data_IF_050265866835
#
_entry.id   IF_050265866835
#
_cell.length_a   1.000
_cell.length_b   1.000
_cell.length_c   1.000
_cell.angle_alpha   90.00
_cell.angle_beta   90.00
_cell.angle_gamma   90.00
#
_symmetry.space_group_name_H-M   'P 1'
#
loop_
_entity.id
_entity.type
_entity.pdbx_description
1 polymer ?
#
# COMPACT_ATOMS: atom_id res chain seq x y z
N UNK A 1 -9.85 -66.08 31.73
CA UNK A 1 -8.36 -65.24 32.52
C UNK A 1 -7.73 -64.78 31.39
N UNK A 2 -7.28 -63.33 31.89
CA UNK A 2 -5.55 -62.47 30.93
C UNK A 2 -5.80 -62.53 29.66
N UNK A 3 -6.09 -61.11 29.54
CA UNK A 3 -6.03 -60.35 28.52
C UNK A 3 -4.11 -59.91 28.32
N UNK A 4 -4.05 -60.43 27.03
CA UNK A 4 -2.54 -59.54 25.71
C UNK A 4 -3.30 -59.07 24.64
N UNK A 5 -3.05 -57.40 24.98
CA UNK A 5 -3.11 -56.27 23.91
C UNK A 5 -1.76 -57.10 23.34
N UNK A 6 -1.93 -56.51 21.89
CA UNK A 6 -0.92 -56.37 21.04
C UNK A 6 -0.95 -55.25 20.09
N UNK A 7 -0.20 -54.55 20.25
CA UNK A 7 -0.05 -53.18 19.58
C UNK A 7 0.51 -53.36 18.32
N UNK A 8 0.03 -52.92 17.05
CA UNK A 8 0.59 -53.06 15.93
C UNK A 8 1.57 -52.07 15.13
N UNK A 9 2.13 -51.63 15.44
CA UNK A 9 3.16 -50.44 14.74
C UNK A 9 3.38 -50.42 13.46
N UNK A 10 2.29 -49.74 12.79
CA UNK A 10 2.47 -49.32 11.26
C UNK A 10 3.42 -48.01 10.55
N UNK A 11 4.29 -49.15 10.23
CA UNK A 11 5.50 -47.64 9.31
C UNK A 11 4.73 -47.20 8.27
N UNK A 12 4.34 -46.59 7.85
CA UNK A 12 4.23 -45.40 6.61
C UNK A 12 5.47 -44.54 6.04
N UNK A 13 6.13 -45.63 5.07
CA UNK A 13 6.62 -45.53 4.04
C UNK A 13 5.97 -43.95 3.47
N UNK A 14 6.79 -42.92 3.18
CA UNK A 14 5.66 -41.67 2.81
C UNK A 14 6.99 -41.59 1.47
N UNK A 15 6.49 -42.06 0.16
CA UNK A 15 6.72 -41.71 -1.19
C UNK A 15 7.08 -39.79 -1.69
N UNK A 16 7.95 -39.43 -1.25
CA UNK A 16 8.47 -38.69 -2.09
C UNK A 16 8.38 -38.26 -3.46
N UNK A 17 7.38 -37.88 -4.26
CA UNK A 17 7.20 -37.13 -5.52
C UNK A 17 7.20 -35.80 -5.64
N UNK A 18 8.10 -35.43 -5.94
CA UNK A 18 8.44 -33.95 -6.49
C UNK A 18 8.10 -33.56 -7.69
N UNK A 19 6.70 -33.06 -7.45
CA UNK A 19 6.24 -32.37 -8.29
C UNK A 19 6.40 -30.70 -8.37
N UNK A 20 7.24 -30.48 -9.41
CA UNK A 20 7.68 -28.82 -10.17
C UNK A 20 6.25 -28.60 -10.81
N UNK A 21 5.39 -28.54 -9.63
CA UNK A 21 4.01 -26.94 -10.25
C UNK A 21 4.41 -26.11 -10.37
N UNK A 22 4.90 -25.38 -11.76
CA UNK A 22 4.91 -24.18 -12.08
C UNK A 22 3.39 -23.15 -11.32
N UNK A 23 3.57 -22.80 -10.24
CA UNK A 23 2.61 -21.79 -9.64
C UNK A 23 2.85 -20.39 -10.41
N UNK A 24 1.82 -20.50 -11.23
CA UNK A 24 1.34 -19.36 -11.53
C UNK A 24 0.82 -17.88 -10.45
N UNK A 25 1.49 -16.87 -10.60
CA UNK A 25 1.49 -16.12 -9.60
C UNK A 25 -0.05 -15.48 -8.80
N UNK A 26 -0.92 -16.19 -8.25
CA UNK A 26 -1.52 -15.51 -7.88
C UNK A 26 -1.76 -14.74 -7.11
N UNK A 27 -2.69 -13.46 -7.16
CA UNK A 27 -2.66 -12.23 -6.96
C UNK A 27 -4.08 -12.81 -5.57
N UNK A 28 -3.20 -12.78 -4.22
CA UNK A 28 -4.17 -13.55 -3.42
C UNK A 28 -4.89 -12.51 -2.58
N UNK A 29 -5.99 -11.68 -2.52
CA UNK A 29 -6.49 -10.92 -2.02
C UNK A 29 -6.72 -11.02 -0.46
N UNK A 30 -6.28 -10.68 0.36
CA UNK A 30 -6.78 -11.29 1.71
C UNK A 30 -7.98 -10.63 2.19
N UNK A 31 -8.94 -11.45 1.91
CA UNK A 31 -10.16 -11.64 2.67
C UNK A 31 -9.66 -12.18 4.33
N UNK A 32 -10.37 -10.28 5.20
CA UNK A 32 -10.58 -11.00 6.35
C UNK A 32 -11.70 -11.93 7.08
N UNK A 33 -10.94 -12.73 6.91
CA UNK A 33 -11.72 -14.33 7.51
C UNK A 33 -12.43 -13.96 8.73
N UNK A 34 -13.63 -14.20 9.07
CA UNK A 34 -14.68 -13.69 10.01
C UNK A 34 -14.11 -15.04 11.62
N UNK A 35 -12.95 -14.13 12.17
CA UNK A 35 -13.00 -14.82 14.04
C UNK A 35 -14.81 -15.06 14.53
N UNK A 36 -15.05 -16.60 14.22
CA UNK A 36 -16.43 -16.96 14.81
C UNK A 36 -16.17 -16.60 16.79
N UNK A 37 -16.49 -15.66 16.85
CA UNK A 37 -17.00 -15.09 18.25
C UNK A 37 -17.29 -13.66 18.31
N UNK A 38 -18.52 -14.15 18.53
CA UNK A 38 -19.22 -12.41 19.09
C UNK A 38 -19.39 -11.43 17.93
N UNK A 39 -20.20 -11.31 17.33
CA UNK A 39 -19.74 -10.61 15.91
C UNK A 39 -20.03 -9.27 16.02
N UNK A 40 -18.57 -8.81 15.96
CA UNK A 40 -18.47 -7.26 15.32
C UNK A 40 -18.61 -7.73 14.25
N UNK A 41 -19.94 -6.91 13.18
CA UNK A 41 -20.20 -6.45 12.18
C UNK A 41 -19.10 -5.86 11.48
N UNK A 42 -18.29 -6.29 10.33
CA UNK A 42 -17.21 -5.80 9.83
C UNK A 42 -17.96 -5.23 8.93
N UNK A 43 -17.88 -3.53 8.65
CA UNK A 43 -18.60 -3.07 7.16
C UNK A 43 -17.24 -2.87 6.09
N UNK A 44 -17.29 -3.26 4.77
CA UNK A 44 -16.57 -2.84 3.89
C UNK A 44 -17.18 -1.84 2.97
N UNK A 45 -16.71 -0.83 1.97
CA UNK A 45 -16.65 -0.30 1.78
C UNK A 45 -16.37 -0.15 0.09
N UNK A 46 -17.47 0.23 -1.06
CA UNK A 46 -17.13 0.32 -2.60
C UNK A 46 -15.66 1.31 -2.66
N UNK A 47 -14.91 0.74 -3.40
CA UNK A 47 -13.69 1.55 -3.99
C UNK A 47 -14.05 2.47 -4.82
N UNK A 48 -15.07 1.84 -5.70
CA UNK A 48 -15.02 2.86 -7.10
C UNK A 48 -16.61 3.21 -6.92
N UNK A 49 -17.36 4.51 -7.71
CA UNK A 49 -18.87 4.98 -8.57
C UNK A 49 -19.03 3.81 -9.40
N UNK A 50 -20.15 4.16 -9.29
CA UNK A 50 -21.32 3.42 -10.15
C UNK A 50 -21.31 2.03 -10.56
N UNK A 51 -21.36 1.06 -9.40
CA UNK A 51 -20.80 -0.12 -9.42
C UNK A 51 -22.37 -0.65 -9.33
N UNK A 52 -22.70 -1.66 -10.09
CA UNK A 52 -23.93 -2.78 -9.98
C UNK A 52 -23.69 -3.31 -9.34
N UNK A 53 -24.67 -3.39 -8.27
CA UNK A 53 -25.21 -4.84 -7.49
C UNK A 53 -25.91 -5.58 -8.48
N UNK A 54 -25.60 -6.68 -8.75
CA UNK A 54 -25.83 -8.19 -8.95
C UNK A 54 -26.42 -8.68 -8.34
N UNK A 55 -27.63 -9.78 -9.48
CA UNK A 55 -28.55 -10.97 -8.77
C UNK A 55 -27.37 -11.86 -8.99
N UNK A 56 -26.40 -12.32 -9.15
CA UNK A 56 -25.88 -13.20 -9.71
C UNK A 56 -24.28 -13.24 -10.04
N UNK A 57 -23.39 -13.71 -8.93
CA UNK A 57 -21.96 -13.64 -9.15
C UNK A 57 -21.08 -13.68 -10.82
N UNK A 58 -21.83 -12.16 -11.72
CA UNK A 58 -21.27 -12.21 -12.81
C UNK A 58 -21.16 -11.16 -13.56
N UNK A 59 -20.46 -10.70 -14.38
CA UNK A 59 -20.42 -9.31 -15.16
C UNK A 59 -21.79 -9.47 -15.89
N UNK A 60 -22.58 -10.27 -16.63
CA UNK A 60 -23.47 -10.50 -17.17
C UNK A 60 -24.86 -10.62 -16.67
N UNK A 61 -24.95 -10.90 -14.93
CA UNK A 61 -25.75 -11.21 -14.28
C UNK A 61 -26.36 -9.58 -14.42
N UNK A 62 -27.53 -9.13 -13.94
CA UNK A 62 -28.81 -8.77 -13.91
C UNK A 62 -28.86 -7.81 -12.54
N UNK A 63 -28.41 -6.68 -13.44
CA UNK A 63 -28.02 -5.47 -12.34
C UNK A 63 -29.47 -4.81 -11.54
N UNK A 64 -29.36 -5.35 -10.28
CA UNK A 64 -30.31 -4.80 -9.15
C UNK A 64 -30.33 -3.72 -8.39
N UNK A 65 -29.19 -2.71 -8.34
CA UNK A 65 -28.96 -1.94 -8.15
C UNK A 65 -27.89 -1.00 -8.41
N UNK A 66 -27.58 0.30 -8.70
CA UNK A 66 -26.69 1.14 -8.57
C UNK A 66 -25.97 2.15 -7.81
N UNK A 67 -24.52 1.68 -7.48
CA UNK A 67 -24.15 1.39 -6.17
C UNK A 67 -23.28 3.09 -6.30
N UNK A 68 -23.27 3.73 -5.43
CA UNK A 68 -21.98 4.93 -5.16
C UNK A 68 -21.36 4.52 -4.46
N UNK A 69 -19.56 5.25 -4.76
CA UNK A 69 -18.67 5.16 -3.93
C UNK A 69 -18.92 5.13 -2.95
N UNK A 70 -17.94 4.15 -1.92
CA UNK A 70 -18.21 4.96 -0.33
C UNK A 70 -19.50 3.55 0.29
N UNK A 71 -20.09 3.40 -0.67
CA UNK A 71 -21.47 2.49 -0.44
C UNK A 71 -20.83 1.58 0.84
N UNK A 72 -21.67 1.79 1.95
CA UNK A 72 -21.56 0.47 3.22
C UNK A 72 -22.09 -0.86 3.01
N UNK A 73 -21.48 -1.83 3.14
CA UNK A 73 -21.85 -2.92 2.88
C UNK A 73 -21.33 -4.09 4.04
N UNK A 74 -21.79 -5.30 4.59
CA UNK A 74 -21.66 -6.41 5.00
C UNK A 74 -21.97 -7.55 4.16
N UNK A 75 -20.66 -8.18 4.00
CA UNK A 75 -20.44 -9.20 3.16
C UNK A 75 -20.62 -10.55 3.69
N UNK A 76 -21.67 -10.97 3.06
CA UNK A 76 -22.31 -12.53 3.62
C UNK A 76 -21.39 -13.81 3.29
N UNK A 77 -21.28 -13.74 2.17
CA UNK A 77 -20.44 -14.65 1.54
C UNK A 77 -19.62 -14.50 0.09
N UNK A 78 -18.03 -15.04 0.13
CA UNK A 78 -17.62 -15.57 -1.69
C UNK A 78 -17.81 -16.67 -2.10
N UNK A 79 -17.98 -15.85 -3.15
CA UNK A 79 -18.06 -16.96 -4.39
C UNK A 79 -17.21 -17.94 -4.65
N UNK A 80 -17.30 -18.98 -4.82
CA UNK A 80 -16.00 -20.03 -5.91
C UNK A 80 -15.63 -19.69 -7.45
N UNK A 81 -16.43 -18.51 -7.96
CA UNK A 81 -16.35 -18.32 -9.11
C UNK A 81 -15.29 -16.81 -9.23
N UNK A 82 -14.18 -16.75 -9.94
CA UNK A 82 -13.76 -15.52 -10.22
C UNK A 82 -13.61 -14.87 -11.48
N UNK A 83 -13.55 -13.48 -11.96
CA UNK A 83 -13.80 -13.05 -12.43
C UNK A 83 -12.37 -12.02 -12.51
N UNK A 84 -11.46 -11.96 -13.97
CA UNK A 84 -10.57 -10.92 -14.23
C UNK A 84 -10.90 -9.65 -15.11
N UNK A 85 -10.93 -8.29 -14.43
CA UNK A 85 -11.12 -6.93 -14.79
C UNK A 85 -9.89 -5.83 -14.87
N UNK A 86 -9.33 -5.93 -15.44
CA UNK A 86 -8.16 -4.73 -15.92
C UNK A 86 -7.02 -5.63 -14.83
N UNK A 87 -6.66 -6.41 -15.65
CA UNK A 87 -5.79 -7.46 -15.15
C UNK A 87 -5.74 -7.98 -13.69
N UNK A 88 -6.96 -7.61 -13.21
CA UNK A 88 -6.75 -8.14 -11.33
C UNK A 88 -8.05 -9.15 -11.59
N UNK A 89 -7.59 -10.37 -10.89
CA UNK A 89 -8.85 -11.36 -10.55
C UNK A 89 -9.35 -11.52 -9.23
N UNK A 90 -10.11 -11.85 -9.08
CA UNK A 90 -10.84 -11.63 -7.74
C UNK A 90 -12.50 -12.11 -8.08
N UNK A 91 -12.91 -13.02 -7.07
CA UNK A 91 -13.68 -13.63 -6.24
C UNK A 91 -15.15 -12.68 -6.92
N UNK A 92 -16.73 -13.51 -6.34
CA UNK A 92 -17.23 -12.40 -6.40
C UNK A 92 -17.83 -12.38 -5.01
N UNK A 93 -18.16 -11.14 -4.09
CA UNK A 93 -18.71 -11.32 -2.82
C UNK A 93 -20.45 -10.63 -2.87
N UNK A 94 -21.33 -11.85 -1.94
CA UNK A 94 -22.73 -11.55 -1.60
C UNK A 94 -22.45 -10.42 -0.90
N UNK A 95 -22.93 -9.39 -0.77
CA UNK A 95 -23.12 -8.53 -0.11
C UNK A 95 -24.26 -8.12 0.31
N UNK A 96 -24.62 -7.22 1.67
CA UNK A 96 -26.10 -6.57 2.08
C UNK A 96 -25.69 -5.19 2.40
N UNK A 97 -26.73 -4.80 1.89
CA UNK A 97 -26.52 -3.09 2.12
C UNK A 97 -28.42 -2.34 2.35
N UNK A 98 -28.19 -2.23 3.49
CA UNK A 98 -29.50 -2.06 4.36
C UNK A 98 -30.49 -3.25 4.14
N UNK A 99 -31.71 -3.48 3.65
CA UNK A 99 -32.52 -3.91 3.34
C UNK A 99 -32.15 -4.84 1.96
N UNK A 100 -31.01 -4.40 0.37
CA UNK A 100 -31.02 -5.35 -0.35
C UNK A 100 -30.47 -5.98 -0.39
N UNK A 101 -29.69 -7.27 -1.11
CA UNK A 101 -28.23 -8.12 -1.29
C UNK A 101 -28.18 -8.44 -2.29
N UNK A 102 -27.49 -8.50 -2.81
CA UNK A 102 -26.59 -8.86 -4.29
C UNK A 102 -24.97 -9.40 -4.02
N UNK A 103 -24.61 -9.41 -5.60
CA UNK A 103 -23.60 -10.00 -6.18
C UNK A 103 -22.49 -8.74 -6.30
N UNK A 104 -21.50 -8.34 -5.76
CA UNK A 104 -20.35 -7.46 -6.29
C UNK A 104 -18.62 -7.69 -6.68
N UNK A 105 -18.26 -7.93 -7.32
CA UNK A 105 -17.16 -8.22 -7.73
C UNK A 105 -15.76 -7.50 -6.71
N UNK A 106 -15.08 -8.53 -6.37
CA UNK A 106 -14.16 -7.99 -4.89
C UNK A 106 -13.04 -6.66 -5.42
N UNK A 107 -12.88 -7.06 -6.45
CA UNK A 107 -11.92 -5.99 -7.25
C UNK A 107 -12.50 -4.34 -7.19
N UNK A 108 -13.70 -4.37 -6.80
CA UNK A 108 -14.24 -2.98 -6.68
C UNK A 108 -14.59 -2.88 -5.03
N UNK A 109 -14.56 -3.38 -4.27
CA UNK A 109 -14.29 -3.36 -2.75
C UNK A 109 -13.23 -3.04 -2.46
N UNK A 110 -12.90 -1.92 -0.98
CA UNK A 110 -11.54 -1.31 -1.29
C UNK A 110 -11.03 -2.11 -0.24
N UNK A 111 -9.66 -2.33 -0.37
CA UNK A 111 -8.62 -2.94 0.43
C UNK A 111 -8.52 -2.20 2.33
N UNK A 112 -8.81 -1.09 2.05
CA UNK A 112 -8.64 -0.14 3.34
C UNK A 112 -9.44 1.10 2.90
N UNK A 113 -10.57 1.26 4.04
CA UNK A 113 -11.24 2.70 4.06
C UNK A 113 -11.02 3.52 5.19
N UNK A 114 -10.60 4.68 5.18
CA UNK A 114 -10.24 5.45 6.60
C UNK A 114 -10.41 7.40 6.47
N UNK A 115 -10.32 8.21 7.12
CA UNK A 115 -11.00 9.04 7.37
C UNK A 115 -10.36 9.89 6.75
N UNK A 116 -10.77 11.40 6.69
CA UNK A 116 -9.84 12.48 6.59
C UNK A 116 -9.72 12.54 8.39
N UNK A 117 -8.75 13.28 8.58
CA UNK A 117 -8.60 14.06 10.16
C UNK A 117 -9.32 15.48 10.17
N UNK A 118 -9.10 16.35 9.53
CA UNK A 118 -9.08 17.42 8.84
C UNK A 118 -10.57 17.78 8.32
N UNK A 119 -11.30 17.13 8.44
CA UNK A 119 -12.67 16.48 7.55
C UNK A 119 -13.52 15.63 8.19
N UNK A 120 -14.30 15.25 8.52
CA UNK A 120 -15.24 13.95 9.34
C UNK A 120 -16.35 13.52 8.28
N UNK A 121 -15.99 14.16 6.91
CA UNK A 121 -17.38 14.24 6.16
C UNK A 121 -16.38 13.44 4.75
N UNK A 122 -15.05 13.46 4.78
CA UNK A 122 -13.93 13.18 3.59
C UNK A 122 -13.83 11.68 4.41
N UNK A 123 -13.56 10.86 3.22
CA UNK A 123 -13.09 9.30 3.14
C UNK A 123 -12.01 9.17 2.25
N UNK A 124 -11.40 8.53 2.51
CA UNK A 124 -10.22 7.97 1.52
C UNK A 124 -10.34 6.08 1.87
N UNK A 125 -10.74 5.76 0.44
CA UNK A 125 -10.62 4.04 0.07
C UNK A 125 -9.43 4.07 -1.02
N UNK A 126 -8.57 2.80 -0.63
CA UNK A 126 -7.73 2.49 -1.19
C UNK A 126 -8.17 1.15 -1.85
N UNK A 127 -7.10 0.90 -3.05
CA UNK A 127 -7.33 -0.59 -3.47
C UNK A 127 -6.28 -0.61 -5.13
N UNK A 128 -6.69 -1.57 -5.35
CA UNK A 128 -5.83 -1.97 -6.56
C UNK A 128 -6.56 -1.37 -8.29
N UNK A 129 -5.89 -0.59 -8.90
CA UNK A 129 -6.66 -0.10 -10.20
C UNK A 129 -6.47 -0.64 -11.43
N UNK A 130 -4.98 -1.59 -11.81
CA UNK A 130 -5.13 -2.60 -13.20
C UNK A 130 -3.59 -3.20 -12.74
N UNK A 131 -3.33 -4.60 -13.57
CA UNK A 131 -2.69 -5.29 -13.10
C UNK A 131 -2.21 -5.40 -14.99
N UNK A 132 -1.12 -5.00 -15.55
CA UNK A 132 -0.30 -5.46 -16.79
C UNK A 132 1.09 -6.32 -16.57
N UNK A 133 1.14 -7.06 -17.65
CA UNK A 133 2.37 -7.59 -17.88
C UNK A 133 3.13 -6.72 -19.08
N UNK A 134 4.34 -6.44 -18.36
CA UNK A 134 5.18 -5.60 -19.55
C UNK A 134 6.08 -6.57 -20.27
N UNK A 135 6.82 -6.04 -21.13
CA UNK A 135 7.89 -6.79 -22.34
C UNK A 135 8.78 -7.74 -21.82
N UNK A 136 9.22 -7.51 -20.48
CA UNK A 136 9.78 -8.28 -19.53
C UNK A 136 9.16 -9.60 -19.31
N UNK A 137 7.95 -9.44 -19.27
CA UNK A 137 7.02 -10.79 -18.41
C UNK A 137 6.80 -10.42 -16.78
N UNK A 138 7.26 -9.28 -16.46
CA UNK A 138 7.02 -8.57 -15.38
C UNK A 138 5.76 -8.02 -15.03
N UNK A 139 4.84 -8.63 -13.54
CA UNK A 139 3.63 -7.84 -13.71
C UNK A 139 3.44 -6.21 -13.28
N UNK A 140 3.47 -5.63 -13.98
CA UNK A 140 2.86 -3.73 -13.49
C UNK A 140 1.78 -3.66 -12.75
N UNK A 141 1.88 -3.67 -11.58
CA UNK A 141 0.63 -3.15 -10.89
C UNK A 141 0.44 -2.26 -10.58
N UNK A 142 -0.79 -1.07 -10.82
CA UNK A 142 -1.67 -0.11 -10.56
C UNK A 142 -2.40 0.05 -9.20
N UNK A 143 -1.77 0.85 -7.88
CA UNK A 143 -3.06 1.05 -7.50
C UNK A 143 -3.93 2.25 -7.22
N UNK A 144 -4.63 2.53 -6.74
CA UNK A 144 -5.46 3.98 -6.45
C UNK A 144 -5.70 4.06 -4.80
N UNK A 145 -5.65 5.56 -5.03
CA UNK A 145 -6.48 6.24 -3.68
C UNK A 145 -7.92 7.11 -4.08
N UNK A 146 -8.90 6.98 -3.37
CA UNK A 146 -10.00 7.76 -3.63
C UNK A 146 -10.44 8.70 -3.17
N UNK A 147 -10.21 9.92 -2.88
CA UNK A 147 -11.50 10.73 -1.73
C UNK A 147 -12.90 10.96 -1.76
N UNK A 148 -13.98 10.42 -1.54
CA UNK A 148 -15.17 10.58 -1.50
C UNK A 148 -15.81 11.64 -0.06
N UNK A 149 -17.21 11.91 -0.65
CA UNK A 149 -17.68 12.46 0.57
C UNK A 149 -19.12 12.36 0.15
N UNK A 150 -20.08 11.84 0.83
CA UNK A 150 -21.53 11.31 0.94
C UNK A 150 -21.92 10.48 -0.60
N UNK A 151 -21.02 9.97 -0.96
CA UNK A 151 -21.32 8.74 -2.26
C UNK A 151 -20.71 9.72 -3.28
N UNK A 152 -20.42 10.85 -3.30
CA UNK A 152 -19.86 11.14 -4.28
C UNK A 152 -17.80 11.25 -3.96
N UNK A 153 -17.86 10.91 -5.49
CA UNK A 153 -15.96 10.86 -5.51
C UNK A 153 -15.55 12.74 -5.75
N UNK A 154 -14.23 13.04 -5.03
CA UNK A 154 -13.92 14.04 -4.77
C UNK A 154 -12.68 14.09 -5.81
N UNK A 155 -11.65 13.27 -5.85
CA UNK A 155 -10.66 13.29 -6.18
C UNK A 155 -10.02 11.57 -6.05
N UNK A 156 -8.93 11.47 -7.30
CA UNK A 156 -8.62 10.02 -7.20
C UNK A 156 -7.09 10.41 -8.22
N UNK A 157 -6.34 9.64 -7.36
CA UNK A 157 -4.39 9.30 -7.39
C UNK A 157 -4.54 8.00 -7.87
N UNK A 158 -3.68 7.63 -8.71
CA UNK A 158 -3.33 6.32 -9.31
C UNK A 158 -1.29 6.26 -9.52
N UNK A 159 -1.25 5.49 -9.00
CA UNK A 159 0.35 5.20 -8.69
C UNK A 159 0.85 3.36 -8.43
N UNK A 160 2.00 3.82 -9.03
CA UNK A 160 2.46 2.17 -9.09
C UNK A 160 2.70 1.43 -8.00
N UNK A 161 2.30 0.33 -7.57
CA UNK A 161 2.79 -0.77 -6.36
C UNK A 161 3.21 -1.72 -6.73
N UNK A 162 4.06 -2.00 -5.71
CA UNK A 162 4.43 -3.43 -5.47
C UNK A 162 4.24 -4.67 -5.72
N UNK A 163 3.89 -5.23 -6.53
CA UNK A 163 3.68 -6.92 -6.77
C UNK A 163 2.66 -7.62 -5.86
N UNK A 164 1.40 -7.37 -6.69
CA UNK A 164 0.11 -8.23 -5.67
C UNK A 164 -0.40 -8.22 -3.90
N UNK A 165 0.32 -7.04 -3.52
CA UNK A 165 -0.10 -7.03 -2.61
C UNK A 165 -0.51 -5.33 -1.68
N UNK A 166 -1.29 -5.59 -0.95
CA UNK A 166 -2.53 -4.23 -0.50
C UNK A 166 -1.13 -3.79 0.36
N UNK A 167 -0.31 -2.30 0.04
CA UNK A 167 0.58 -1.45 0.69
C UNK A 167 -0.15 -0.87 2.38
N UNK A 168 0.72 -1.22 3.18
CA UNK A 168 0.59 -0.68 4.70
C UNK A 168 0.05 0.73 4.15
N UNK A 169 -1.31 1.29 4.66
CA UNK A 169 -1.44 3.18 4.49
C UNK A 169 -1.94 3.20 5.35
N UNK A 170 -1.54 4.53 6.08
CA UNK A 170 -2.51 5.36 6.97
C UNK A 170 -2.28 7.05 6.73
N UNK A 171 -3.18 7.77 7.14
CA UNK A 171 -3.32 8.84 7.47
C UNK A 171 -2.28 9.13 8.97
N UNK A 172 -1.83 10.12 8.66
CA UNK A 172 -1.12 10.41 9.49
C UNK A 172 -1.46 12.23 10.28
N UNK A 173 -2.17 12.78 9.54
CA UNK A 173 -2.25 14.01 9.75
C UNK A 173 -1.56 14.92 9.12
N UNK A 174 -2.07 16.33 9.57
CA UNK A 174 -1.41 17.34 8.74
C UNK A 174 0.41 17.36 9.27
N UNK A 175 0.70 16.50 10.22
CA UNK A 175 1.89 17.05 10.89
C UNK A 175 2.61 18.07 11.14
N UNK A 176 1.91 19.19 11.33
CA UNK A 176 1.72 20.58 11.39
C UNK A 176 2.55 21.54 10.32
N UNK A 177 2.10 21.04 9.36
CA UNK A 177 2.27 21.64 7.87
C UNK A 177 1.49 22.59 7.59
N UNK A 178 1.76 23.61 7.29
CA UNK A 178 0.58 24.85 6.53
C UNK A 178 0.01 24.47 5.42
N UNK A 179 -1.30 24.49 5.13
CA UNK A 179 -1.36 23.82 3.48
C UNK A 179 -1.59 22.92 3.19
N UNK A 180 -1.80 22.17 4.10
CA UNK A 180 -1.73 20.15 4.58
C UNK A 180 -3.09 19.88 5.09
N UNK A 181 -4.64 19.00 4.78
CA UNK A 181 -5.05 18.53 5.65
C UNK A 181 -4.85 17.20 6.28
N UNK A 182 -4.96 16.32 5.16
CA UNK A 182 -4.23 15.35 5.94
C UNK A 182 -2.25 15.05 4.92
N UNK A 183 -1.62 13.41 5.30
CA UNK A 183 -0.73 13.02 4.88
C UNK A 183 -1.06 11.87 4.77
N UNK A 184 -1.37 11.09 3.74
CA UNK A 184 -1.31 10.00 3.81
C UNK A 184 0.00 8.96 3.28
N UNK A 185 0.59 8.49 4.30
CA UNK A 185 1.63 7.32 4.39
C UNK A 185 1.67 5.63 4.02
N UNK A 186 2.28 5.67 2.91
CA UNK A 186 1.97 4.39 2.27
C UNK A 186 3.92 3.57 2.95
N UNK A 187 3.69 2.60 3.24
CA UNK A 187 4.79 1.86 2.99
C UNK A 187 4.93 0.92 2.20
N UNK A 188 5.95 1.13 1.69
CA UNK A 188 7.08 0.04 -0.32
C UNK A 188 7.58 -1.40 0.61
N UNK A 189 6.64 -2.41 0.43
CA UNK A 189 7.72 -3.42 1.13
C UNK A 189 8.66 -3.79 0.06
N UNK A 190 9.59 -4.27 0.88
CA UNK A 190 10.81 -5.14 0.19
C UNK A 190 10.45 -5.83 -0.66
N UNK A 191 10.50 -6.48 -2.04
CA UNK A 191 9.78 -7.50 -2.40
C UNK A 191 11.22 -8.74 -2.86
N UNK A 192 10.84 -9.92 -3.71
CA UNK A 192 11.47 -10.83 -3.55
C UNK A 192 12.52 -10.20 -4.85
N UNK A 193 13.42 -10.39 -5.18
CA UNK A 193 14.68 -9.93 -5.99
C UNK A 193 15.07 -8.38 -5.73
N UNK A 194 14.35 -7.78 -5.08
CA UNK A 194 14.52 -6.28 -4.76
C UNK A 194 14.54 -5.90 -2.98
N UNK A 195 15.78 -5.59 -2.54
CA UNK A 195 15.72 -5.60 -1.03
C UNK A 195 15.27 -4.57 -0.40
N UNK A 196 14.91 -3.09 -1.17
CA UNK A 196 14.51 -1.57 -0.99
C UNK A 196 13.39 -1.87 -0.55
N UNK A 197 13.19 -1.15 0.26
CA UNK A 197 11.77 -0.47 1.35
C UNK A 197 11.48 1.05 1.23
N UNK A 198 10.32 1.56 1.23
CA UNK A 198 10.40 2.52 1.76
C UNK A 198 9.13 3.38 1.97
N UNK A 199 8.69 4.65 1.83
CA UNK A 199 7.57 5.10 1.82
C UNK A 199 6.99 6.29 1.10
N UNK A 200 6.18 6.24 0.48
CA UNK A 200 5.32 7.19 -0.49
C UNK A 200 4.60 8.06 0.51
N UNK A 201 4.83 9.11 0.04
CA UNK A 201 3.84 10.14 0.81
C UNK A 201 2.80 10.98 -0.14
N UNK A 202 1.72 11.22 -0.06
CA UNK A 202 0.67 11.87 -1.09
C UNK A 202 -0.38 12.38 0.26
N UNK A 203 -0.21 14.11 -0.47
CA UNK A 203 -0.68 15.18 0.70
C UNK A 203 -1.87 15.18 0.23
N UNK A 204 -2.95 15.47 1.26
CA UNK A 204 -4.24 15.91 0.76
C UNK A 204 -4.64 17.24 1.12
N UNK A 205 -4.95 18.08 -0.14
CA UNK A 205 -5.13 19.44 0.38
C UNK A 205 -6.23 20.38 -0.77
N UNK A 206 -7.60 20.75 -0.01
CA UNK A 206 -8.52 21.71 -0.81
C UNK A 206 -9.20 20.76 -2.14
N UNK A 207 -9.42 19.45 -1.53
CA UNK A 207 -10.19 18.84 -1.88
C UNK A 207 -9.22 18.10 -3.12
N UNK A 208 -7.91 17.83 -3.20
CA UNK A 208 -7.07 16.96 -4.09
C UNK A 208 -5.80 16.62 -3.36
N UNK A 209 -5.06 15.40 -3.99
CA UNK A 209 -4.10 14.42 -3.63
C UNK A 209 -3.11 14.78 -4.82
N UNK A 210 -1.76 15.02 -3.60
CA UNK A 210 -0.79 15.35 -5.00
C UNK A 210 0.70 14.13 -4.29
N UNK A 211 1.32 13.49 -4.87
CA UNK A 211 2.04 12.45 -4.27
C UNK A 211 3.36 13.44 -4.71
N UNK A 212 3.78 13.64 -3.47
CA UNK A 212 4.96 14.26 -3.02
C UNK A 212 6.16 13.93 -3.12
N UNK A 213 6.68 12.66 -2.51
CA UNK A 213 7.72 11.48 -2.10
C UNK A 213 7.15 10.39 -2.56
N UNK A 214 8.27 10.15 -2.77
CA UNK A 214 9.00 8.43 -2.52
C UNK A 214 9.95 8.35 -2.36
N UNK A 215 10.61 7.63 -0.78
CA UNK A 215 11.70 7.70 -0.40
C UNK A 215 11.88 6.17 -0.21
N UNK A 216 12.96 6.04 -0.66
CA UNK A 216 13.14 4.37 -0.87
C UNK A 216 14.53 4.29 -0.24
N UNK A 217 14.91 2.95 1.02
CA UNK A 217 15.98 2.48 1.12
C UNK A 217 16.28 1.70 0.81
N UNK A 218 18.23 2.24 0.16
CA UNK A 218 18.70 1.01 -0.88
C UNK A 218 19.55 0.48 0.30
N UNK A 219 20.04 -1.14 -0.10
CA UNK A 219 21.59 -1.48 1.06
C UNK A 219 21.76 -2.67 -0.32
N UNK A 220 22.82 -2.73 -0.19
CA UNK A 220 23.85 -3.49 -0.82
C UNK A 220 24.86 -4.29 0.14
N UNK A 221 26.08 -4.65 -0.85
CA UNK A 221 27.25 -5.08 0.39
C UNK A 221 28.34 -3.84 0.62
N UNK A 222 28.48 -3.26 -0.30
CA UNK A 222 29.42 -2.12 -0.40
C UNK A 222 28.22 -0.37 0.23
N UNK A 223 26.71 -0.38 0.50
CA UNK A 223 26.47 0.49 0.65
C UNK A 223 24.91 0.45 0.76
N UNK A 224 24.80 1.43 1.36
CA UNK A 224 23.35 1.47 2.19
C UNK A 224 22.96 3.18 1.91
N UNK A 225 21.73 3.22 1.98
CA UNK A 225 21.12 4.61 1.96
C UNK A 225 19.52 4.67 2.94
N UNK A 226 19.55 5.35 3.46
CA UNK A 226 18.11 5.14 4.18
C UNK A 226 17.39 6.80 4.31
N UNK A 227 16.39 6.80 3.63
CA UNK A 227 15.92 8.28 3.43
C UNK A 227 14.67 8.20 4.68
N UNK A 228 14.31 9.42 5.88
CA UNK A 228 13.34 10.04 6.17
C UNK A 228 12.62 11.17 6.20
N UNK A 229 11.69 11.25 6.49
CA UNK A 229 11.14 13.10 6.65
C UNK A 229 10.92 12.99 8.50
N UNK A 230 11.40 14.64 8.82
CA UNK A 230 10.94 15.10 10.19
C UNK A 230 9.94 15.79 9.97
N UNK A 231 8.72 15.84 10.07
CA UNK A 231 7.65 16.65 9.84
C UNK A 231 8.19 17.81 11.17
N UNK A 232 7.56 18.97 11.54
CA UNK A 232 7.00 19.83 11.33
C UNK A 232 6.17 20.02 13.40
N UNK A 233 5.58 19.08 13.37
CA UNK A 233 4.96 18.20 14.62
C UNK A 233 5.99 17.00 15.17
N UNK A 234 6.86 16.58 14.50
CA UNK A 234 8.13 15.45 15.22
C UNK A 234 8.82 16.22 15.95
N UNK A 235 9.91 15.58 16.92
CA UNK A 235 10.41 16.04 18.16
C UNK A 235 11.53 16.84 17.52
N UNK A 236 12.15 16.63 16.37
CA UNK A 236 13.25 17.40 16.43
C UNK A 236 12.68 18.67 15.04
N UNK A 237 11.18 18.53 15.01
CA UNK A 237 10.74 19.37 13.43
C UNK A 237 11.44 20.67 13.75
N UNK A 238 11.37 21.27 12.66
CA UNK A 238 11.26 22.60 12.26
C UNK A 238 10.29 23.03 11.65
N UNK A 239 9.45 24.42 12.78
CA UNK A 239 8.51 24.97 12.22
C UNK A 239 8.33 25.34 10.71
N UNK A 240 6.94 24.80 10.30
CA UNK A 240 6.98 24.99 8.61
C UNK A 240 7.60 24.64 7.48
N UNK A 241 8.60 23.66 7.91
CA UNK A 241 9.75 22.95 7.04
C UNK A 241 9.40 21.34 7.21
N UNK A 242 9.93 20.90 6.24
CA UNK A 242 9.67 19.37 6.31
C UNK A 242 11.46 18.65 6.16
N UNK A 243 11.74 18.60 7.12
CA UNK A 243 13.10 18.02 6.97
C UNK A 243 13.44 16.31 6.59
N UNK A 244 14.19 16.51 5.41
CA UNK A 244 14.77 15.15 4.94
C UNK A 244 16.09 14.83 5.45
N UNK A 245 16.15 13.43 6.21
CA UNK A 245 17.26 12.90 6.86
C UNK A 245 17.65 11.95 5.69
N UNK A 246 18.81 12.27 5.77
CA UNK A 246 19.43 10.97 4.22
C UNK A 246 20.92 9.89 5.07
N UNK A 247 20.85 8.88 5.47
CA UNK A 247 21.79 8.15 6.46
C UNK A 247 22.11 7.27 5.17
N UNK A 248 24.14 7.96 4.70
CA UNK A 248 24.66 6.85 4.11
C UNK A 248 25.53 6.28 4.87
N UNK A 249 25.89 5.34 4.63
CA UNK A 249 26.85 4.02 4.85
C UNK A 249 27.49 3.17 3.85
N UNK A 250 28.63 3.67 3.58
CA UNK A 250 30.18 3.16 2.52
C UNK A 250 30.79 2.34 3.58
N UNK A 251 30.46 1.20 2.66
CA UNK A 251 30.97 -0.31 3.40
C UNK A 251 32.87 -0.50 2.68
N UNK A 252 33.54 0.12 2.59
CA UNK A 252 34.82 0.49 1.84
C UNK A 252 35.84 -0.82 2.68
N UNK A 253 35.79 -1.88 2.32
CA UNK A 253 36.30 -3.44 2.44
C UNK A 253 37.67 -2.55 1.74
N UNK A 254 38.61 -2.30 2.96
CA UNK A 254 40.05 -2.27 2.29
C UNK A 254 40.85 -3.66 2.00
N UNK A 255 41.11 -3.78 1.14
CA UNK A 255 41.96 -5.06 0.56
C UNK A 255 43.25 -5.50 1.91
N UNK A 256 43.42 -6.28 2.28
CA UNK A 256 44.73 -6.36 3.51
C UNK A 256 44.44 -5.82 4.42
N UNK A 257 43.24 -5.84 4.98
CA UNK A 257 42.90 -5.68 6.87
C UNK A 257 42.04 -5.54 7.27
N UNK A 258 41.62 -6.94 8.21
CA UNK A 258 41.03 -7.11 8.69
C UNK A 258 39.44 -5.93 9.70
N UNK A 259 40.00 -4.91 9.38
CA UNK A 259 39.36 -4.06 9.88
C UNK A 259 38.70 -3.32 8.37
N UNK A 260 37.06 -3.90 8.65
CA UNK A 260 36.42 -2.78 7.48
C UNK A 260 35.97 -1.64 8.62
N UNK A 261 36.31 -0.53 7.76
CA UNK A 261 36.41 0.51 8.00
C UNK A 261 34.62 1.33 7.36
N UNK A 262 33.42 1.36 7.96
CA UNK A 262 32.71 1.89 7.61
C UNK A 262 32.20 3.88 8.02
N UNK A 263 32.32 4.39 6.48
CA UNK A 263 32.21 5.48 6.53
C UNK A 263 30.46 5.99 6.20
N UNK A 264 30.36 6.82 7.22
CA UNK A 264 28.67 6.83 7.66
C UNK A 264 28.71 8.74 7.27
N UNK A 265 27.82 8.77 6.86
CA UNK A 265 27.10 10.46 6.45
C UNK A 265 25.67 10.19 6.68
N UNK A 266 25.63 11.40 7.22
CA UNK A 266 24.41 12.56 7.47
C UNK A 266 24.01 13.44 6.47
N UNK A 267 22.84 13.72 5.75
CA UNK A 267 22.94 14.58 4.65
C UNK A 267 21.13 15.09 5.73
N UNK A 268 21.29 16.33 5.82
CA UNK A 268 20.10 17.22 6.09
C UNK A 268 19.70 17.91 5.04
N UNK A 269 18.51 17.75 4.41
CA UNK A 269 17.97 18.82 3.70
C UNK A 269 16.78 19.42 4.01
N UNK A 270 16.16 20.87 3.74
CA UNK A 270 14.93 21.53 4.10
C UNK A 270 14.10 21.41 3.18
N UNK A 271 13.24 21.54 3.19
CA UNK A 271 11.53 21.97 1.94
C UNK A 271 10.43 22.28 2.74
N UNK A 272 10.17 23.77 1.92
CA UNK A 272 9.12 23.85 2.46
C UNK A 272 7.98 23.53 1.30
N UNK A 273 6.90 23.39 1.37
CA UNK A 273 5.56 23.09 1.06
C UNK A 273 4.86 24.05 0.60
N UNK A 274 5.00 24.30 -0.90
CA UNK A 274 3.87 25.52 -1.55
C UNK A 274 2.46 25.43 -1.96
N UNK A 275 1.94 23.74 -1.91
CA UNK A 275 0.82 23.88 -2.28
C UNK A 275 0.63 22.49 -3.16
N UNK A 276 1.71 22.79 -3.75
CA UNK A 276 1.77 21.91 -5.27
C UNK A 276 3.23 20.82 -4.96
N UNK A 277 4.25 21.65 -4.69
CA UNK A 277 5.53 20.87 -4.49
C UNK A 277 6.45 21.14 -3.15
N UNK A 278 7.40 20.31 -3.22
CA UNK A 278 8.45 20.75 -2.08
C UNK A 278 9.55 21.21 -2.51
N UNK A 279 10.00 22.97 -2.19
CA UNK A 279 10.67 23.59 -2.50
C UNK A 279 11.74 23.51 -0.90
N UNK A 280 13.02 23.22 -2.01
CA UNK A 280 14.22 23.10 -1.23
C UNK A 280 14.10 24.85 -0.72
N UNK A 281 14.39 24.46 1.01
CA UNK A 281 15.12 25.88 1.44
C UNK A 281 16.99 26.09 0.47
N UNK A 282 16.84 27.46 -0.21
CA UNK A 282 18.32 27.18 -0.14
C UNK A 282 19.25 27.59 1.03
N UNK A 283 20.58 26.87 1.50
CA UNK A 283 21.44 27.70 2.51
C UNK A 283 21.60 28.61 2.59
N UNK A 284 21.16 29.92 3.24
CA UNK A 284 22.32 30.95 3.33
C UNK A 284 23.54 30.56 3.50
N UNK A 285 24.58 31.27 2.87
CA UNK A 285 26.01 30.99 2.85
C UNK A 285 26.86 30.41 4.05
N UNK A 286 26.84 30.14 4.77
CA UNK A 286 27.10 29.51 6.50
C UNK A 286 27.49 28.40 6.57
N UNK A 287 27.60 27.47 5.90
CA UNK A 287 28.37 26.14 5.89
C UNK A 287 29.05 25.71 4.87
N UNK A 288 30.46 25.58 5.04
CA UNK A 288 31.04 24.83 4.25
C UNK A 288 30.94 23.15 3.99
N UNK A 289 30.02 22.71 3.50
CA UNK A 289 29.92 21.15 3.65
C UNK A 289 29.31 20.51 2.26
N UNK A 290 30.37 19.90 1.44
CA UNK A 290 29.70 19.55 0.01
C UNK A 290 28.99 19.07 -0.22
N UNK A 291 27.94 19.85 -0.93
CA UNK A 291 26.41 19.75 -1.20
C UNK A 291 26.57 18.81 -2.38
N UNK A 292 25.92 17.36 -2.39
CA UNK A 292 25.52 16.68 -3.40
C UNK A 292 24.88 17.11 -3.57
N UNK A 293 23.64 17.75 -4.48
CA UNK A 293 22.25 17.96 -4.82
C UNK A 293 22.04 16.41 -5.29
N UNK A 294 21.01 15.87 -4.34
CA UNK A 294 19.71 14.84 -4.80
C UNK A 294 19.11 15.13 -5.92
N UNK A 295 19.13 14.88 -7.13
CA UNK A 295 18.14 15.00 -7.76
C UNK A 295 16.91 14.06 -7.83
N UNK A 296 16.28 13.40 -6.64
CA UNK A 296 15.75 12.37 -6.69
C UNK A 296 14.55 12.33 -5.78
N UNK A 297 14.02 13.54 -5.29
CA UNK A 297 12.54 13.76 -5.45
C UNK A 297 11.06 13.67 -6.75
N UNK A 298 11.61 12.48 -7.23
CA UNK A 298 10.71 13.13 -8.55
C UNK A 298 9.52 11.56 -8.63
N UNK A 299 8.07 12.10 -7.85
CA UNK A 299 7.13 10.97 -7.83
C UNK A 299 6.70 10.09 -8.95
N UNK A 300 7.53 10.15 -10.25
CA UNK A 300 7.15 9.53 -11.68
C UNK A 300 8.48 8.67 -11.77
N UNK A 301 9.58 7.94 -10.74
CA UNK A 301 10.46 7.56 -11.35
C UNK A 301 10.08 5.82 -10.43
N UNK A 302 8.91 5.38 -10.90
CA UNK A 302 8.35 4.20 -10.08
C UNK A 302 7.89 3.31 -11.76
#
# INVERSE_FOLDING_TARGET
MKNVKNSILGLCLAAMSTMFGQTEPQVNFATATPSTTVSKVTYEYLLADHVYLRENPSIKGKAVALLPIGTKMVIQEKSEREDTLDGIKSNWYRVSIGNDSGWVWGGLIAQKTFGSEASHNVKFAYGFESATVNEAGEIEQKHQLRAFKNGVQIDKIVFNGHQSKALEIKNIGNKGLFNVEDIIALDIPATEGNQNKGKMYIFWNNGKFTNVASLIDHSDTSYSKTESFVFPSDMEGVKSRLVLETFITDHKTIANNDNAKEDKKLIISEYKWNGYKLVKVEDTPESTGDLVASEHLNPNNF
#
